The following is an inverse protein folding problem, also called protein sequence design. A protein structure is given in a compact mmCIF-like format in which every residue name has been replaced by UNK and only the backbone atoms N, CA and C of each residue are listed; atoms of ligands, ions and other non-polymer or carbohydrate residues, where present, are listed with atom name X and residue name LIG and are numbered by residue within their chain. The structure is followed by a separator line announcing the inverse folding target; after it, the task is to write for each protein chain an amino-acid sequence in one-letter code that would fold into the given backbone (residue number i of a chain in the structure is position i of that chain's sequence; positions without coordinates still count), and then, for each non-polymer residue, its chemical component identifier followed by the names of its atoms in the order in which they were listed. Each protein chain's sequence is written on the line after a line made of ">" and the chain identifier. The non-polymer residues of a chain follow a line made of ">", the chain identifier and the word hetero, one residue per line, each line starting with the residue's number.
data_IF_334138940538
#
_entry.id   IF_334138940538
#
_cell.length_a   1.000
_cell.length_b   1.000
_cell.length_c   1.000
_cell.angle_alpha   90.00
_cell.angle_beta   90.00
_cell.angle_gamma   90.00
#
_symmetry.space_group_name_H-M   'P 1'
#
loop_
_entity.id
_entity.type
_entity.pdbx_description
1 polymer ?
#
# COMPACT_ATOMS: atom_id res chain seq x y z
N UNK A 1 27.87 8.89 3.36
CA UNK A 1 28.08 8.96 4.75
C UNK A 1 27.98 7.72 5.36
N UNK A 2 28.59 6.91 5.95
CA UNK A 2 28.55 6.37 6.77
C UNK A 2 28.07 6.68 8.29
N UNK A 3 26.98 6.20 9.52
CA UNK A 3 26.95 6.47 10.08
C UNK A 3 27.66 7.28 11.13
N UNK A 4 27.82 8.55 12.00
CA UNK A 4 28.77 9.32 12.39
C UNK A 4 29.93 9.46 11.79
N UNK A 5 29.80 9.61 10.71
CA UNK A 5 30.99 10.28 9.82
C UNK A 5 30.74 12.15 9.48
N UNK A 6 31.92 12.13 9.46
CA UNK A 6 32.02 14.10 9.50
C UNK A 6 33.06 13.76 8.08
N UNK A 7 32.31 14.80 6.92
CA UNK A 7 33.29 15.08 5.76
C UNK A 7 32.82 16.37 5.19
N UNK A 8 34.31 17.00 4.58
CA UNK A 8 33.98 18.47 4.26
C UNK A 8 33.40 18.39 2.73
N UNK A 9 32.60 19.12 2.50
CA UNK A 9 31.86 19.00 1.09
C UNK A 9 32.22 20.68 0.66
N UNK A 10 32.84 20.73 -0.32
CA UNK A 10 33.02 22.18 -1.23
C UNK A 10 31.79 21.84 -2.37
N UNK A 11 31.17 22.80 -2.76
CA UNK A 11 29.83 22.68 -3.70
C UNK A 11 30.16 23.81 -4.27
N UNK A 12 30.75 23.84 -5.92
CA UNK A 12 29.88 24.66 -6.93
C UNK A 12 29.02 24.95 -6.91
N UNK A 13 28.52 26.30 -7.17
CA UNK A 13 27.53 26.91 -7.44
C UNK A 13 26.31 27.02 -7.97
N UNK A 14 26.64 25.84 -8.98
CA UNK A 14 25.69 25.45 -9.99
C UNK A 14 25.08 24.21 -9.18
N UNK A 15 24.99 23.53 -8.36
CA UNK A 15 25.01 22.61 -7.15
C UNK A 15 24.20 22.98 -5.97
N UNK A 16 25.07 24.38 -6.05
CA UNK A 16 24.07 25.29 -5.02
C UNK A 16 23.33 26.73 -5.00
N UNK A 17 23.40 27.21 -4.90
CA UNK A 17 22.26 28.91 -5.23
C UNK A 17 22.62 29.38 -6.60
N UNK A 18 23.33 29.15 -7.33
CA UNK A 18 23.86 29.41 -8.67
C UNK A 18 24.00 31.00 -8.68
N UNK A 19 23.47 31.53 -10.22
CA UNK A 19 23.95 32.83 -10.93
C UNK A 19 23.01 33.79 -9.21
N UNK A 20 22.00 33.04 -9.27
CA UNK A 20 20.72 33.82 -8.66
C UNK A 20 21.45 34.62 -6.88
N UNK A 21 22.08 33.28 -6.51
CA UNK A 21 22.37 33.42 -5.05
C UNK A 21 21.49 33.05 -3.89
N UNK A 22 21.30 33.75 -2.66
CA UNK A 22 20.69 33.72 -1.48
C UNK A 22 21.03 35.12 -0.68
N UNK A 23 20.68 36.12 -1.44
CA UNK A 23 21.27 37.26 -0.43
C UNK A 23 20.22 37.50 0.83
N UNK A 24 20.82 38.13 2.03
CA UNK A 24 22.64 38.48 1.64
C UNK A 24 22.87 37.77 1.96
N UNK A 25 22.68 36.41 2.15
CA UNK A 25 23.53 35.75 3.01
C UNK A 25 24.64 35.15 1.69
N UNK A 26 23.92 34.29 0.86
CA UNK A 26 25.09 33.85 -0.09
C UNK A 26 25.02 34.97 -1.25
N UNK A 27 26.01 35.33 -1.63
CA UNK A 27 26.46 35.77 -3.09
C UNK A 27 25.47 34.81 -4.66
N UNK A 28 25.80 35.47 -5.64
CA UNK A 28 25.72 34.73 -6.60
C UNK A 28 26.89 34.11 -7.06
N UNK A 29 26.47 33.02 -7.53
CA UNK A 29 27.74 31.83 -8.10
C UNK A 29 28.75 31.79 -7.19
N UNK A 30 28.16 31.48 -5.97
CA UNK A 30 29.08 31.00 -4.30
C UNK A 30 29.75 29.95 -4.83
N UNK A 31 30.64 29.34 -4.16
CA UNK A 31 31.38 27.94 -3.94
C UNK A 31 30.73 28.07 -2.48
N UNK A 32 30.25 27.06 -2.12
CA UNK A 32 29.72 26.74 -0.79
C UNK A 32 30.85 25.50 0.10
N UNK A 33 31.33 26.26 1.08
CA UNK A 33 32.48 24.82 1.90
C UNK A 33 30.96 24.13 3.64
N UNK A 34 31.31 23.44 3.12
CA UNK A 34 30.22 22.71 4.97
C UNK A 34 30.83 21.42 5.49
N UNK A 35 31.15 21.00 6.62
CA UNK A 35 31.49 20.39 7.50
C UNK A 35 29.90 19.54 8.04
N UNK A 36 29.68 18.43 7.28
CA UNK A 36 28.54 17.70 7.30
C UNK A 36 28.93 16.21 8.09
N UNK A 37 28.36 16.27 9.42
CA UNK A 37 28.40 15.31 10.33
C UNK A 37 26.95 14.43 9.98
N UNK A 38 27.03 13.24 9.63
CA UNK A 38 25.81 12.11 9.22
C UNK A 38 25.44 11.45 10.46
N UNK A 39 24.83 12.18 11.56
CA UNK A 39 24.18 11.57 13.33
C UNK A 39 23.45 10.35 12.76
N UNK A 40 22.43 10.19 12.14
CA UNK A 40 21.55 9.34 11.75
C UNK A 40 20.52 9.42 11.17
N UNK A 41 20.01 8.40 10.39
CA UNK A 41 19.22 8.27 9.12
C UNK A 41 17.74 7.34 9.94
N UNK A 42 16.36 7.74 8.89
CA UNK A 42 15.29 6.79 9.24
C UNK A 42 14.83 6.47 8.01
N UNK A 43 14.17 5.15 7.61
CA UNK A 43 13.91 4.87 6.89
C UNK A 43 12.48 5.73 6.46
N UNK A 44 11.80 6.25 5.49
CA UNK A 44 10.06 7.06 5.50
C UNK A 44 9.18 5.82 6.44
N UNK A 45 8.60 6.53 7.85
CA UNK A 45 7.69 5.48 8.38
C UNK A 45 5.90 5.66 7.07
N UNK A 46 5.56 4.95 6.79
CA UNK A 46 4.51 5.04 5.82
C UNK A 46 3.50 3.97 6.49
N UNK A 47 3.34 3.98 7.59
CA UNK A 47 2.23 3.24 8.16
C UNK A 47 0.94 4.42 8.54
N UNK A 48 -0.18 3.80 8.68
CA UNK A 48 -1.27 4.96 8.82
C UNK A 48 -1.01 5.67 9.65
N UNK A 49 -0.85 5.22 10.91
CA UNK A 49 -0.43 6.14 12.10
C UNK A 49 1.09 6.90 12.54
N UNK A 50 1.45 6.97 11.41
CA UNK A 50 3.20 7.04 12.01
C UNK A 50 3.67 6.74 13.01
N UNK A 51 3.70 5.15 13.48
CA UNK A 51 4.11 4.56 14.22
C UNK A 51 5.30 3.36 14.37
N UNK A 52 5.68 4.15 12.96
CA UNK A 52 6.96 2.83 12.35
C UNK A 52 6.62 1.54 12.12
N UNK A 53 5.30 0.93 12.00
CA UNK A 53 5.21 -0.40 12.06
C UNK A 53 5.53 -0.44 10.31
N UNK A 54 5.06 0.50 9.46
CA UNK A 54 5.94 0.30 8.19
C UNK A 54 6.82 1.18 7.77
N UNK A 55 7.75 0.38 7.73
CA UNK A 55 9.35 1.66 7.09
C UNK A 55 9.64 1.32 5.32
N UNK A 56 9.75 2.66 4.72
CA UNK A 56 10.34 2.09 3.60
C UNK A 56 11.56 2.94 3.24
N UNK A 57 12.58 2.14 2.52
CA UNK A 57 13.83 2.74 1.85
C UNK A 57 14.12 2.63 0.17
N UNK A 58 13.92 3.71 -0.59
CA UNK A 58 13.50 3.82 -2.15
C UNK A 58 15.16 3.03 -2.39
N UNK A 59 15.17 2.10 -2.75
CA UNK A 59 16.72 1.88 -3.79
C UNK A 59 16.85 2.69 -5.33
N UNK A 60 15.79 2.39 -5.82
CA UNK A 60 15.57 2.99 -7.87
C UNK A 60 14.13 3.81 -7.03
N UNK A 61 14.78 5.10 -7.61
CA UNK A 61 13.41 6.18 -8.23
C UNK A 61 12.38 5.45 -9.33
N UNK A 62 11.22 5.53 -8.93
CA UNK A 62 9.94 5.34 -9.74
C UNK A 62 9.75 6.27 -10.63
N UNK A 63 8.85 6.35 -11.65
CA UNK A 63 8.26 7.61 -12.39
C UNK A 63 6.93 8.38 -11.60
N UNK A 64 7.49 9.50 -11.32
CA UNK A 64 7.13 10.78 -10.71
C UNK A 64 5.33 11.13 -11.27
N UNK A 65 4.86 9.86 -11.36
CA UNK A 65 3.52 10.11 -11.98
C UNK A 65 2.09 10.12 -11.01
N UNK A 66 2.44 8.66 -10.39
CA UNK A 66 1.14 8.08 -9.86
C UNK A 66 1.54 7.26 -8.71
N UNK A 67 0.61 7.06 -8.20
CA UNK A 67 0.59 5.79 -7.62
C UNK A 67 -0.60 4.62 -7.51
N UNK A 68 -0.45 3.61 -7.33
CA UNK A 68 -1.23 2.39 -7.07
C UNK A 68 -2.21 2.98 -6.24
N UNK A 69 -3.61 3.26 -6.59
CA UNK A 69 -4.65 3.05 -5.48
C UNK A 69 -5.90 1.62 -5.41
N UNK A 70 -6.34 1.65 -3.95
CA UNK A 70 -7.20 0.76 -3.28
C UNK A 70 -8.74 1.03 -4.18
N UNK A 71 -8.54 0.14 -5.54
CA UNK A 71 -9.09 -0.13 -6.39
C UNK A 71 -10.01 -0.99 -7.43
N UNK A 72 -10.33 -1.31 -7.93
CA UNK A 72 -10.52 -2.51 -9.00
C UNK A 72 -10.24 -1.82 -9.59
N UNK A 73 -8.73 -3.04 -10.56
CA UNK A 73 -9.28 -3.37 -11.69
C UNK A 73 -9.17 -4.73 -12.34
N UNK A 74 -9.61 -5.44 -13.49
CA UNK A 74 -9.54 -6.51 -13.62
C UNK A 74 -7.99 -7.18 -13.89
N UNK A 75 -7.29 -6.44 -14.23
CA UNK A 75 -5.45 -6.53 -14.92
C UNK A 75 -4.90 -5.74 -13.17
N UNK A 76 -4.63 -7.11 -12.71
CA UNK A 76 -3.96 -6.39 -10.81
C UNK A 76 -2.62 -5.38 -10.80
N UNK A 77 -2.05 -5.70 -9.89
CA UNK A 77 -0.97 -4.76 -9.65
C UNK A 77 0.40 -5.71 -9.87
N UNK A 78 1.28 -5.45 -10.91
CA UNK A 78 2.54 -6.72 -10.87
C UNK A 78 3.68 -6.02 -10.74
N UNK A 79 4.38 -7.11 -9.99
CA UNK A 79 5.32 -6.72 -9.02
C UNK A 79 6.40 -8.20 -9.00
N UNK A 80 7.94 -7.88 -8.69
CA UNK A 80 8.49 -8.94 -8.01
C UNK A 80 8.81 -8.41 -6.81
N UNK A 81 8.41 -9.57 -5.53
CA UNK A 81 8.31 -9.22 -4.45
C UNK A 81 9.52 -10.41 -3.70
N UNK A 82 10.70 -9.94 -2.69
CA UNK A 82 11.84 -10.73 -2.01
C UNK A 82 11.08 -10.54 -0.61
N UNK A 83 10.41 -11.51 0.03
CA UNK A 83 10.37 -11.90 1.35
C UNK A 83 11.52 -11.91 2.51
N UNK A 84 12.22 -11.67 3.32
CA UNK A 84 13.23 -11.74 3.98
C UNK A 84 13.27 -11.86 5.57
N UNK A 85 13.85 -12.55 6.16
CA UNK A 85 13.78 -12.80 7.99
C UNK A 85 15.44 -13.07 7.97
N UNK A 86 15.58 -12.17 9.09
CA UNK A 86 17.39 -12.47 9.51
C UNK A 86 18.07 -12.59 8.25
N UNK A 87 17.85 -11.80 7.14
CA UNK A 87 18.54 -12.19 6.14
C UNK A 87 18.34 -13.43 5.51
N UNK A 88 17.40 -14.72 5.17
CA UNK A 88 17.10 -15.32 4.63
C UNK A 88 15.61 -15.45 3.93
N UNK A 89 15.57 -15.61 3.05
CA UNK A 89 14.67 -15.82 1.78
C UNK A 89 13.52 -16.75 2.38
N UNK A 90 12.66 -16.28 2.42
CA UNK A 90 11.53 -17.14 2.40
C UNK A 90 9.96 -16.91 1.21
N UNK A 91 10.53 -15.67 0.51
CA UNK A 91 9.17 -15.61 -0.62
C UNK A 91 10.03 -14.88 -1.37
N UNK A 92 10.13 -15.32 -3.01
CA UNK A 92 10.34 -14.89 -4.13
C UNK A 92 9.50 -15.49 -5.22
N UNK A 93 8.94 -14.65 -5.54
CA UNK A 93 7.75 -14.38 -6.64
C UNK A 93 7.58 -13.10 -7.58
N UNK A 94 7.10 -13.59 -8.82
CA UNK A 94 6.70 -12.24 -9.68
C UNK A 94 5.30 -12.43 -9.40
N UNK A 95 4.52 -11.62 -9.12
CA UNK A 95 2.99 -11.54 -8.37
C UNK A 95 2.10 -10.60 -9.26
N UNK A 96 1.33 -11.27 -9.73
CA UNK A 96 0.08 -10.20 -10.28
C UNK A 96 -1.14 -10.25 -9.32
N UNK A 97 -1.45 -9.14 -8.87
CA UNK A 97 -2.53 -9.14 -8.11
C UNK A 97 -3.86 -7.92 -7.80
N UNK A 98 -4.89 -7.96 -7.12
CA UNK A 98 -5.83 -6.66 -7.14
C UNK A 98 -5.03 -6.37 -5.43
N UNK A 99 -4.52 -4.97 -5.47
CA UNK A 99 -4.46 -4.47 -4.30
C UNK A 99 -5.42 -4.60 -3.18
N UNK A 100 -5.14 -5.28 -1.96
CA UNK A 100 -6.41 -5.29 -0.78
C UNK A 100 -6.43 -6.80 -0.97
N UNK A 101 -6.03 -7.52 -1.80
CA UNK A 101 -6.35 -8.93 -2.17
C UNK A 101 -4.99 -9.90 -1.57
N UNK A 102 -3.59 -9.38 -0.81
CA UNK A 102 -2.52 -9.66 -0.87
C UNK A 102 -2.62 -11.00 -0.51
N UNK A 103 -3.32 -11.54 0.23
CA UNK A 103 -3.37 -12.62 1.13
C UNK A 103 -3.43 -14.20 0.27
N UNK A 104 -4.49 -13.39 -0.77
CA UNK A 104 -4.44 -14.54 -2.34
C UNK A 104 -3.08 -15.13 -2.45
N UNK A 105 -2.14 -14.35 -2.69
CA UNK A 105 -1.24 -14.42 -3.04
C UNK A 105 0.29 -15.37 -2.13
N UNK A 106 0.04 -15.06 -1.02
CA UNK A 106 0.88 -15.38 0.68
C UNK A 106 1.43 -13.92 1.18
N UNK A 107 0.99 -12.53 0.79
CA UNK A 107 1.53 -11.43 1.10
C UNK A 107 0.92 -11.12 2.62
N UNK A 108 1.32 -10.26 3.26
CA UNK A 108 1.06 -9.91 4.35
C UNK A 108 0.54 -8.32 3.96
N UNK A 109 -0.73 -7.75 5.23
CA UNK A 109 -1.53 -6.69 4.82
C UNK A 109 -0.53 -5.58 4.57
N UNK A 110 0.85 -5.49 5.20
CA UNK A 110 2.06 -4.18 4.81
C UNK A 110 2.26 -4.08 3.50
N UNK A 111 2.07 -5.46 2.97
CA UNK A 111 2.75 -5.08 1.40
C UNK A 111 1.28 -4.22 0.57
N UNK A 112 0.45 -4.57 0.94
CA UNK A 112 -0.68 -3.97 0.08
C UNK A 112 -0.45 -2.67 0.47
N UNK A 113 -0.50 -2.23 2.04
CA UNK A 113 -0.68 -0.69 2.28
C UNK A 113 0.62 -0.32 1.68
N UNK A 114 2.22 -1.34 1.87
CA UNK A 114 3.24 -0.34 1.42
C UNK A 114 3.16 0.22 -0.18
N UNK A 115 2.54 -0.46 -1.03
CA UNK A 115 2.71 -0.65 -2.63
C UNK A 115 1.71 0.58 -2.92
N UNK A 116 0.88 1.09 -1.92
CA UNK A 116 0.12 2.52 -2.21
C UNK A 116 0.57 3.87 -2.23
N UNK A 117 2.06 3.23 -1.75
CA UNK A 117 3.29 4.40 -1.82
C UNK A 117 3.88 4.40 -3.10
N UNK A 118 4.16 3.33 -3.86
CA UNK A 118 5.17 3.29 -4.47
C UNK A 118 4.66 3.89 -6.09
N UNK A 119 5.77 3.87 -6.67
CA UNK A 119 5.47 4.22 -8.64
C UNK A 119 5.96 3.38 -9.40
N UNK A 120 5.27 3.38 -10.50
CA UNK A 120 6.09 2.44 -11.21
C UNK A 120 7.39 2.68 -11.71
N UNK A 121 8.02 1.37 -11.85
CA UNK A 121 9.54 1.22 -12.06
C UNK A 121 10.02 1.24 -10.66
N UNK A 122 9.61 1.65 -9.20
CA UNK A 122 9.97 1.73 -7.86
C UNK A 122 10.70 0.82 -7.08
N UNK A 123 11.70 0.70 -7.03
CA UNK A 123 12.53 -0.72 -6.30
C UNK A 123 12.71 0.07 -4.96
N UNK A 124 11.94 -0.71 -3.58
CA UNK A 124 12.34 -0.20 -2.21
C UNK A 124 12.30 -1.33 -1.67
N UNK A 125 12.96 -1.54 -0.09
CA UNK A 125 12.71 -2.24 0.74
C UNK A 125 11.87 -1.88 1.78
N UNK A 126 10.63 -2.36 2.02
CA UNK A 126 9.63 -2.15 3.11
C UNK A 126 10.27 -3.07 4.71
N UNK A 127 10.16 -2.48 5.39
CA UNK A 127 10.05 -3.18 6.62
C UNK A 127 8.75 -3.44 7.38
N UNK A 128 8.22 -4.55 8.04
CA UNK A 128 7.09 -4.89 8.71
C UNK A 128 7.18 -5.05 9.60
N UNK A 129 6.84 -4.99 11.00
CA UNK A 129 6.86 -5.32 12.24
C UNK A 129 5.14 -4.53 13.14
N UNK A 130 5.53 -5.41 14.07
CA UNK A 130 4.32 -5.39 14.82
C UNK A 130 2.86 -7.08 14.71
N UNK A 131 1.90 -6.98 14.94
CA UNK A 131 0.83 -7.92 14.57
C UNK A 131 0.06 -7.73 13.89
N UNK A 132 0.15 -6.49 13.17
CA UNK A 132 -1.20 -5.85 12.13
C UNK A 132 -0.60 -6.34 10.65
N UNK A 133 0.23 -5.66 10.81
CA UNK A 133 1.05 -5.84 9.28
C UNK A 133 2.27 -7.11 8.59
N UNK A 134 2.22 -7.48 9.20
CA UNK A 134 3.42 -8.74 9.33
C UNK A 134 2.29 -10.19 8.92
N UNK A 135 2.83 -11.19 9.20
CA UNK A 135 1.67 -12.68 9.30
C UNK A 135 0.96 -12.85 10.61
N UNK A 136 1.51 -11.87 11.56
CA UNK A 136 0.89 -12.04 12.86
C UNK A 136 1.19 -13.38 13.43
N UNK A 137 0.37 -13.81 14.86
CA UNK A 137 0.79 -14.30 15.40
C UNK A 137 0.72 -16.50 14.78
N UNK A 138 0.20 -16.07 14.04
CA UNK A 138 -0.03 -17.64 12.94
C UNK A 138 0.97 -17.45 11.68
N UNK A 139 1.92 -17.34 11.52
CA UNK A 139 2.65 -17.08 10.25
C UNK A 139 2.38 -18.32 9.17
N UNK A 140 2.92 -18.44 7.85
CA UNK A 140 2.09 -19.80 7.15
C UNK A 140 3.73 -20.29 7.62
N UNK A 141 2.93 -21.86 8.01
CA UNK A 141 4.34 -22.91 8.89
C UNK A 141 5.18 -23.09 7.70
N UNK A 142 5.19 -22.84 6.07
CA UNK A 142 6.60 -22.79 5.05
C UNK A 142 7.83 -22.19 5.03
N UNK A 143 7.14 -20.62 5.96
CA UNK A 143 8.23 -19.61 5.65
C UNK A 143 8.67 -19.72 7.07
N UNK A 144 8.44 -20.79 8.14
CA UNK A 144 9.45 -21.12 8.98
C UNK A 144 9.60 -19.93 9.76
N UNK A 145 8.81 -18.81 9.75
CA UNK A 145 9.23 -17.60 10.97
C UNK A 145 8.11 -18.11 12.51
N UNK A 146 8.59 -16.92 13.20
CA UNK A 146 8.46 -17.23 14.62
C UNK A 146 7.01 -16.14 14.45
N UNK A 147 6.42 -16.60 15.64
CA UNK A 147 5.11 -15.38 15.57
C UNK A 147 5.16 -13.82 15.84
N UNK A 148 4.84 -13.15 14.82
CA UNK A 148 4.99 -11.46 15.00
C UNK A 148 6.62 -10.93 14.32
N UNK A 149 7.06 -12.34 14.04
CA UNK A 149 8.18 -11.67 13.15
C UNK A 149 8.00 -10.73 12.35
N UNK A 150 9.28 -9.84 12.81
CA UNK A 150 9.89 -8.38 11.81
C UNK A 150 10.44 -8.69 11.09
N UNK A 151 9.89 -8.33 9.21
CA UNK A 151 10.30 -9.08 8.47
C UNK A 151 10.65 -7.88 7.18
N UNK A 152 11.07 -8.01 6.30
CA UNK A 152 11.17 -7.73 4.98
C UNK A 152 10.96 -7.62 3.62
N UNK A 153 10.60 -6.65 2.85
CA UNK A 153 10.01 -7.00 1.27
C UNK A 153 11.54 -5.89 0.78
N UNK A 154 11.61 -6.72 -0.27
CA UNK A 154 12.97 -6.17 -1.13
C UNK A 154 11.30 -6.25 -2.71
N UNK A 155 10.84 -5.06 -3.02
CA UNK A 155 9.76 -5.22 -3.87
C UNK A 155 9.97 -3.99 -5.28
N UNK A 156 10.11 -4.71 -6.10
CA UNK A 156 10.22 -4.09 -7.72
C UNK A 156 8.82 -3.93 -8.41
N UNK A 157 8.30 -2.80 -8.21
CA UNK A 157 6.87 -2.62 -8.64
C UNK A 157 6.79 -2.17 -10.85
N UNK A 158 6.44 -3.48 -10.90
CA UNK A 158 6.73 -3.20 -12.62
C UNK A 158 5.89 -2.54 -13.45
N UNK A 159 4.09 -2.63 -12.86
CA UNK A 159 3.31 -1.81 -13.53
C UNK A 159 2.37 -2.22 -12.93
N UNK A 160 1.00 -1.38 -13.09
CA UNK A 160 -0.44 -1.29 -12.66
C UNK A 160 -1.46 -0.68 -13.05
N UNK A 161 -2.34 -1.52 -13.32
CA UNK A 161 -3.73 -0.11 -14.06
C UNK A 161 -4.04 0.94 -12.79
N UNK A 162 -4.67 2.58 -13.17
CA UNK A 162 -5.03 3.22 -12.19
C UNK A 162 -6.05 3.21 -12.97
N UNK A 163 -6.77 3.21 -11.65
CA UNK A 163 -8.22 3.29 -11.53
C UNK A 163 -8.45 5.03 -11.50
N UNK A 164 -9.49 5.38 -12.31
CA UNK A 164 -10.31 6.57 -11.78
C UNK A 164 -10.51 6.41 -10.70
N UNK A 165 -10.76 7.79 -10.37
CA UNK A 165 -11.58 8.25 -8.44
C UNK A 165 -12.65 8.45 -8.95
N UNK A 166 -13.13 8.13 -7.90
CA UNK A 166 -15.16 7.70 -8.20
C UNK A 166 -15.96 8.64 -8.39
N UNK A 167 -15.17 9.89 -8.45
CA UNK A 167 -15.93 11.28 -8.67
C UNK A 167 -15.28 11.75 -10.20
N UNK A 168 -14.11 10.84 -10.57
CA UNK A 168 -13.95 10.83 -12.52
C UNK A 168 -14.85 9.69 -12.86
N UNK A 169 -15.55 9.03 -11.98
CA UNK A 169 -16.29 7.52 -12.96
C UNK A 169 -17.87 8.68 -13.18
N UNK A 170 -18.28 7.87 -14.42
CA UNK A 170 -19.69 8.12 -14.78
C UNK A 170 -20.62 7.58 -14.20
N UNK A 171 -21.39 7.40 -14.36
CA UNK A 171 -22.56 6.63 -12.88
C UNK A 171 -22.56 5.21 -13.96
N UNK A 172 -22.61 5.32 -14.56
CA UNK A 172 -22.75 3.66 -15.62
C UNK A 172 -21.16 3.05 -14.68
N UNK A 173 -20.10 3.63 -15.18
CA UNK A 173 -19.13 2.94 -14.82
C UNK A 173 -19.01 2.77 -13.27
N UNK A 174 -19.26 3.46 -11.99
CA UNK A 174 -19.86 3.53 -10.91
C UNK A 174 -20.68 2.08 -10.66
N UNK A 175 -21.34 1.82 -11.59
CA UNK A 175 -22.56 0.56 -11.18
C UNK A 175 -21.92 -0.22 -11.50
N UNK A 176 -20.92 -0.50 -12.81
CA UNK A 176 -20.39 -1.68 -13.34
C UNK A 176 -19.21 -2.12 -12.44
N UNK A 177 -18.42 -1.05 -11.40
CA UNK A 177 -17.24 -1.09 -10.54
C UNK A 177 -18.14 -2.03 -9.26
N UNK A 178 -18.74 -1.26 -8.85
CA UNK A 178 -19.90 -2.23 -8.25
C UNK A 178 -20.21 -3.38 -8.05
N UNK A 179 -20.69 -3.66 -9.09
CA UNK A 179 -21.56 -5.12 -9.57
C UNK A 179 -19.46 -6.05 -9.92
N UNK A 180 -18.80 -5.34 -9.95
CA UNK A 180 -17.37 -6.09 -10.24
C UNK A 180 -17.52 -6.32 -8.68
N UNK A 181 -17.20 -5.47 -7.86
CA UNK A 181 -17.02 -5.64 -6.06
C UNK A 181 -17.80 -6.56 -5.81
N UNK A 182 -19.13 -6.52 -6.11
CA UNK A 182 -20.42 -7.58 -5.19
C UNK A 182 -19.77 -8.81 -5.94
N UNK A 183 -20.00 -9.33 -6.83
CA UNK A 183 -19.62 -10.45 -7.62
C UNK A 183 -18.21 -11.00 -7.00
N UNK A 184 -17.09 -10.18 -6.65
CA UNK A 184 -15.87 -11.05 -6.14
C UNK A 184 -15.96 -10.74 -4.56
N UNK A 185 -16.81 -10.00 -3.77
CA UNK A 185 -16.87 -10.60 -2.35
C UNK A 185 -17.59 -11.41 -2.36
N UNK A 186 -18.60 -11.77 -3.35
CA UNK A 186 -19.58 -12.56 -2.85
C UNK A 186 -18.78 -14.24 -3.38
N UNK A 187 -17.80 -14.09 -4.29
CA UNK A 187 -16.99 -15.70 -4.70
C UNK A 187 -16.11 -15.41 -2.86
N UNK A 188 -15.29 -14.82 -2.35
CA UNK A 188 -14.96 -14.56 -1.26
C UNK A 188 -15.24 -15.41 -0.32
N UNK A 189 -16.86 -14.46 0.00
CA UNK A 189 -17.92 -15.43 0.60
C UNK A 189 -18.06 -16.76 0.86
N UNK A 190 -18.39 -17.48 -0.40
CA UNK A 190 -18.60 -19.02 -0.82
C UNK A 190 -16.95 -19.56 -0.25
N UNK A 191 -15.55 -18.98 0.04
CA UNK A 191 -14.96 -19.52 0.07
C UNK A 191 -14.22 -19.02 2.07
N UNK A 192 -15.27 -18.48 2.45
CA UNK A 192 -15.45 -18.19 3.79
C UNK A 192 -14.18 -17.46 4.45
N UNK A 193 -13.84 -16.47 3.09
CA UNK A 193 -12.86 -15.49 2.95
C UNK A 193 -13.04 -14.50 3.64
N UNK A 194 -14.01 -13.71 5.49
CA UNK A 194 -14.58 -12.95 5.45
C UNK A 194 -14.17 -11.48 5.21
N UNK A 195 -12.94 -11.67 5.87
CA UNK A 195 -12.03 -10.30 5.74
C UNK A 195 -12.01 -9.84 4.09
N UNK A 196 -12.05 -10.55 3.14
CA UNK A 196 -11.66 -9.45 1.79
C UNK A 196 -12.74 -9.54 1.27
N UNK A 197 -14.07 -10.54 1.64
CA UNK A 197 -15.38 -10.01 1.10
C UNK A 197 -16.19 -9.10 1.42
N UNK A 198 -15.93 -8.63 3.08
CA UNK A 198 -16.13 -7.30 3.82
C UNK A 198 -15.51 -6.46 3.13
N UNK A 199 -14.02 -6.49 3.01
CA UNK A 199 -13.53 -5.42 2.06
C UNK A 199 -13.77 -4.66 0.61
N UNK A 200 -14.34 -5.80 -0.28
CA UNK A 200 -15.51 -5.86 -1.90
C UNK A 200 -16.39 -5.32 -1.38
N UNK A 201 -17.71 -5.77 -0.07
CA UNK A 201 -18.58 -4.91 -0.05
C UNK A 201 -18.59 -3.77 0.42
N UNK A 202 -17.54 -3.33 1.15
CA UNK A 202 -17.41 -1.70 2.19
C UNK A 202 -16.94 -0.80 0.30
N UNK A 203 -16.09 -1.47 -0.39
CA UNK A 203 -16.25 -1.04 -1.89
C UNK A 203 -17.25 -0.28 -2.26
N UNK A 204 -18.32 -1.30 -2.38
CA UNK A 204 -19.15 -0.92 -3.26
C UNK A 204 -20.27 0.25 -2.64
N UNK A 205 -19.63 0.67 -1.10
CA UNK A 205 -20.68 1.74 -0.57
C UNK A 205 -19.25 3.27 -0.62
N UNK A 206 -18.24 3.25 -0.85
CA UNK A 206 -17.22 3.78 -1.17
C UNK A 206 -17.67 4.22 -2.79
N UNK A 207 -18.19 3.69 -3.34
CA UNK A 207 -18.19 3.70 -5.12
C UNK A 207 -19.79 4.79 -5.12
N UNK A 208 -20.66 4.44 -4.41
CA UNK A 208 -21.96 4.92 -4.61
C UNK A 208 -22.64 5.68 -3.32
N UNK A 209 -21.93 6.24 -2.47
CA UNK A 209 -22.07 6.82 -1.46
C UNK A 209 -23.00 8.27 -1.64
N UNK A 210 -21.97 8.79 -2.59
CA UNK A 210 -22.67 10.46 -3.23
C UNK A 210 -23.29 9.99 -4.42
N UNK A 211 -23.52 8.92 -5.17
CA UNK A 211 -23.93 8.83 -6.40
C UNK A 211 -25.80 9.25 -6.21
N UNK A 212 -26.17 10.26 -6.52
CA UNK A 212 -27.46 10.80 -6.21
C UNK A 212 -28.29 10.83 -7.95
N UNK A 213 -27.83 10.23 -8.98
CA UNK A 213 -28.48 10.49 -10.11
C UNK A 213 -29.59 9.07 -10.56
N UNK A 214 -29.28 8.15 -9.27
CA UNK A 214 -30.07 6.64 -9.38
C UNK A 214 -31.51 6.90 -9.30
N UNK A 215 -32.38 6.45 -9.97
CA UNK A 215 -33.81 6.41 -9.38
C UNK A 215 -34.14 5.88 -7.76
N UNK A 216 -35.07 6.53 -6.38
CA UNK A 216 -34.82 6.24 -5.12
C UNK A 216 -35.26 4.83 -4.87
N UNK A 217 -35.62 4.27 -5.93
CA UNK A 217 -36.10 2.61 -5.91
C UNK A 217 -35.08 1.89 -6.11
N UNK A 218 -34.32 1.91 -7.41
CA UNK A 218 -33.37 1.13 -7.60
C UNK A 218 -32.27 1.38 -6.73
N UNK A 219 -31.97 2.36 -6.53
CA UNK A 219 -31.13 2.91 -5.04
C UNK A 219 -31.23 2.30 -3.54
N UNK A 220 -32.41 2.20 -3.43
CA UNK A 220 -32.49 1.33 -2.36
C UNK A 220 -32.74 -0.27 -2.42
N UNK A 221 -33.09 -0.34 -3.31
CA UNK A 221 -33.09 -2.03 -3.51
C UNK A 221 -31.72 -2.61 -3.86
N UNK A 222 -30.46 -1.78 -3.94
CA UNK A 222 -29.25 -2.59 -4.22
C UNK A 222 -28.40 -2.05 -2.89
N UNK A 223 -28.89 -1.04 -2.26
CA UNK A 223 -28.03 -0.64 -0.87
C UNK A 223 -28.67 -1.95 -0.29
N UNK A 224 -29.90 -2.27 0.08
CA UNK A 224 -30.45 -3.33 0.68
C UNK A 224 -29.51 -4.93 0.51
N UNK A 225 -29.43 -5.10 -0.63
CA UNK A 225 -28.57 -5.86 -0.95
C UNK A 225 -27.03 -6.21 -0.79
N UNK A 226 -26.60 -5.11 -0.83
CA UNK A 226 -25.49 -4.96 -0.29
C UNK A 226 -25.36 -5.02 1.22
N UNK A 227 -25.84 -4.24 1.98
CA UNK A 227 -25.99 -4.04 3.58
C UNK A 227 -26.61 -5.48 4.16
N UNK A 228 -27.51 -6.20 3.72
CA UNK A 228 -27.79 -7.73 4.00
C UNK A 228 -26.54 -8.35 3.76
N UNK A 229 -25.56 -8.77 2.72
CA UNK A 229 -24.53 -9.24 2.71
C UNK A 229 -23.43 -8.98 3.51
N UNK A 230 -23.26 -8.20 3.84
CA UNK A 230 -22.44 -6.92 5.01
C UNK A 230 -22.79 -7.75 6.64
N UNK A 231 -24.12 -7.15 6.75
CA UNK A 231 -24.51 -7.79 7.93
C UNK A 231 -24.29 -9.14 8.40
N UNK A 232 -24.41 -9.80 7.33
CA UNK A 232 -24.33 -11.31 7.39
C UNK A 232 -23.09 -11.98 7.51
N UNK A 233 -22.21 -11.06 6.56
CA UNK A 233 -20.60 -11.34 6.97
C UNK A 233 -20.07 -11.01 8.21
N UNK A 234 -20.40 -9.95 9.09
CA UNK A 234 -20.28 -9.39 10.25
C UNK A 234 -20.76 -10.43 11.49
N UNK A 235 -22.00 -11.02 10.98
CA UNK A 235 -22.75 -11.39 12.35
C UNK A 235 -22.45 -13.13 12.58
N UNK A 236 -21.18 -13.30 11.09
CA UNK A 236 -20.79 -14.84 10.97
C UNK A 236 -19.12 -14.72 11.26
N UNK A 237 -18.73 -13.55 11.89
CA UNK A 237 -18.12 -13.56 12.81
C UNK A 237 -17.69 -12.96 13.74
N UNK A 238 -18.40 -12.19 13.98
CA UNK A 238 -18.62 -12.21 16.13
C UNK A 238 -18.90 -13.63 16.51
N UNK A 239 -19.75 -14.58 15.99
CA UNK A 239 -19.98 -16.27 16.24
C UNK A 239 -18.48 -16.59 16.36
N UNK A 240 -17.82 -16.58 15.84
CA UNK A 240 -15.98 -17.20 15.95
C UNK A 240 -15.75 -16.51 16.97
N UNK A 241 -15.79 -15.53 18.05
CA UNK A 241 -15.12 -14.89 19.03
C UNK A 241 -15.96 -15.30 20.44
N UNK A 242 -16.65 -16.43 20.25
CA UNK A 242 -17.03 -17.35 21.78
C UNK A 242 -16.68 -18.65 21.04
N UNK A 243 -15.63 -19.51 21.12
CA UNK A 243 -15.01 -20.51 21.60
C UNK A 243 -13.56 -20.84 22.07
N UNK A 244 -13.26 -20.16 23.19
CA UNK A 244 -12.07 -20.89 23.62
C UNK A 244 -10.50 -19.85 23.49
#
# INVERSE_FOLDING_TARGET
>A
MKKGEIADFKIRSDYGYGESGSMPKIPPNATLNFEVELIDWQAEDISPNRDGTITRSVIVEGEKLANPNETSPVEGTFFHAVGTYEGKVFYDKDVNFILGEGSEVGLPEGVDRALRRFCRGEKSIIRLSGTKFTYGPNPPPEYNLPPNATIEFTIFLKSYEKVPATWEMTSEKKIEEATLAKDRGTAFLKQNKLKLAFNKYKRIEDILEYERSMDPVQKKVRYLSVAENSLFALNSTSSFSVSE
#
